data_IF_596010044474
#
_entry.id   IF_596010044474
#
_cell.length_a   1.000
_cell.length_b   1.000
_cell.length_c   1.000
_cell.angle_alpha   90.00
_cell.angle_beta   90.00
_cell.angle_gamma   90.00
#
_symmetry.space_group_name_H-M   'P 1'
#
loop_
_entity.id
_entity.type
_entity.pdbx_description
1 polymer ?
#
# COMPACT_ATOMS: atom_id res chain seq x y z
N UNK A 1 59.18 -3.16 -16.38
CA UNK A 1 58.14 -2.59 -17.62
C UNK A 1 56.24 -3.48 -17.81
N UNK A 2 56.78 -4.55 -18.26
CA UNK A 2 55.69 -5.25 -18.40
C UNK A 2 54.51 -5.54 -17.23
N UNK A 3 54.63 -5.73 -15.60
CA UNK A 3 54.14 -5.44 -14.87
C UNK A 3 53.05 -4.35 -14.26
N UNK A 4 53.99 -3.10 -14.43
CA UNK A 4 53.41 -1.84 -14.92
C UNK A 4 52.45 -1.90 -15.80
N UNK A 5 52.72 -2.54 -17.14
CA UNK A 5 51.43 -1.76 -17.75
C UNK A 5 50.20 -2.95 -18.06
N UNK A 6 50.44 -3.52 -16.96
CA UNK A 6 49.40 -4.56 -17.23
C UNK A 6 48.34 -3.65 -15.69
N UNK A 7 49.04 -3.44 -14.78
CA UNK A 7 48.43 -2.92 -13.63
C UNK A 7 47.50 -1.32 -14.07
N UNK A 8 48.46 -0.45 -15.48
CA UNK A 8 47.64 0.65 -16.09
C UNK A 8 46.38 0.09 -16.39
N UNK A 9 46.93 -1.06 -17.32
CA UNK A 9 45.43 -1.68 -17.74
C UNK A 9 44.27 -1.79 -17.62
N UNK A 10 44.47 -2.82 -16.14
CA UNK A 10 43.40 -3.10 -15.30
C UNK A 10 43.04 -1.82 -14.71
N UNK A 11 43.40 -0.64 -14.44
CA UNK A 11 42.87 0.37 -13.73
C UNK A 11 42.18 1.30 -14.48
N UNK A 12 42.76 1.65 -15.95
CA UNK A 12 42.01 1.48 -17.02
C UNK A 12 40.70 0.95 -17.41
N UNK A 13 40.70 0.09 -17.24
CA UNK A 13 39.56 -0.77 -17.46
C UNK A 13 38.79 -0.58 -16.20
N UNK A 14 39.17 -0.42 -14.91
CA UNK A 14 38.22 -0.40 -13.86
C UNK A 14 37.04 1.66 -13.70
N UNK A 15 37.88 2.03 -14.68
CA UNK A 15 37.58 3.39 -14.89
C UNK A 15 36.28 3.25 -15.73
N UNK A 16 36.77 2.68 -16.84
CA UNK A 16 36.01 2.35 -18.00
C UNK A 16 34.37 1.65 -17.52
N UNK A 17 34.17 0.98 -16.36
CA UNK A 17 33.08 0.80 -15.81
C UNK A 17 32.41 1.29 -15.31
N UNK A 18 32.46 2.64 -14.97
CA UNK A 18 31.67 2.83 -13.43
C UNK A 18 31.07 4.21 -14.34
N UNK A 19 30.96 4.48 -15.84
CA UNK A 19 29.95 5.65 -16.28
C UNK A 19 28.70 4.97 -16.48
N UNK A 20 27.16 4.95 -16.19
CA UNK A 20 26.12 4.91 -16.82
C UNK A 20 25.97 5.45 -17.82
N UNK A 21 25.88 4.30 -19.03
CA UNK A 21 25.48 4.64 -20.49
C UNK A 21 24.17 6.26 -20.75
N UNK A 22 24.52 6.75 -21.87
CA UNK A 22 23.60 7.70 -22.07
C UNK A 22 21.76 7.33 -21.69
N UNK A 23 21.89 6.34 -22.20
CA UNK A 23 20.37 5.73 -21.87
C UNK A 23 19.83 5.35 -20.55
N UNK A 24 21.49 4.93 -20.06
CA UNK A 24 20.60 4.68 -18.49
C UNK A 24 20.60 5.81 -17.18
N UNK A 25 21.31 6.68 -18.04
CA UNK A 25 21.37 8.37 -17.20
C UNK A 25 20.02 8.87 -17.59
N UNK A 26 19.65 8.76 -18.60
CA UNK A 26 18.06 9.32 -18.51
C UNK A 26 16.75 8.90 -18.55
N UNK A 27 17.30 7.27 -18.13
CA UNK A 27 15.91 6.46 -17.71
C UNK A 27 16.27 6.64 -15.87
N UNK A 28 17.24 7.01 -15.72
CA UNK A 28 17.30 7.41 -14.14
C UNK A 28 16.78 8.75 -14.33
N UNK A 29 16.99 9.74 -15.01
CA UNK A 29 16.39 10.96 -14.49
C UNK A 29 15.10 11.28 -14.82
N UNK A 30 14.63 10.53 -16.22
CA UNK A 30 12.94 10.70 -16.40
C UNK A 30 12.35 9.78 -14.91
N UNK A 31 12.93 8.54 -14.70
CA UNK A 31 12.49 8.03 -13.35
C UNK A 31 12.27 8.81 -11.85
N UNK A 32 13.41 9.58 -11.99
CA UNK A 32 13.58 10.22 -10.76
C UNK A 32 12.16 11.35 -10.89
N UNK A 33 12.40 12.35 -11.96
CA UNK A 33 10.85 12.94 -12.17
C UNK A 33 10.30 12.29 -12.30
N UNK A 34 9.65 11.87 -12.67
CA UNK A 34 8.05 10.64 -12.27
C UNK A 34 8.49 10.57 -10.83
N UNK A 35 8.53 9.88 -10.22
CA UNK A 35 8.55 9.76 -8.24
C UNK A 35 8.61 11.26 -7.67
N UNK A 36 8.99 12.18 -8.36
CA UNK A 36 8.60 13.74 -7.74
C UNK A 36 7.57 14.35 -7.99
N UNK A 37 7.24 14.34 -9.42
CA UNK A 37 5.81 14.49 -10.40
C UNK A 37 4.71 14.06 -10.04
N UNK A 38 4.73 12.72 -9.65
CA UNK A 38 3.75 11.76 -9.29
C UNK A 38 3.89 11.47 -8.16
N UNK A 39 3.02 12.26 -7.53
CA UNK A 39 2.57 11.46 -5.72
C UNK A 39 1.97 10.25 -5.96
N UNK A 40 3.01 9.47 -5.92
CA UNK A 40 1.64 8.37 -5.39
C UNK A 40 1.59 7.80 -4.41
N UNK A 41 0.20 7.48 -3.64
CA UNK A 41 0.06 7.38 -2.05
C UNK A 41 -0.68 5.57 -2.40
N UNK A 42 0.21 5.28 -1.66
CA UNK A 42 -0.28 3.61 -1.00
C UNK A 42 -0.84 3.26 0.58
N UNK A 43 -1.91 3.04 0.52
CA UNK A 43 -2.55 2.79 2.09
C UNK A 43 -1.91 1.28 2.49
N UNK A 44 -1.27 0.82 3.44
CA UNK A 44 -1.15 -0.76 4.07
C UNK A 44 -2.19 -0.39 5.32
N UNK A 45 -2.88 -1.40 5.47
CA UNK A 45 -3.91 -1.68 6.96
C UNK A 45 -3.54 -2.93 7.24
N UNK A 46 -3.58 -2.59 8.80
CA UNK A 46 -2.83 -3.66 10.04
C UNK A 46 -4.92 -3.92 10.50
N UNK A 47 -4.98 -4.81 11.10
CA UNK A 47 -6.62 -5.44 11.70
C UNK A 47 -5.93 -6.49 13.04
N UNK A 48 -6.51 -6.11 13.93
CA UNK A 48 -6.28 -7.02 15.34
C UNK A 48 -6.91 -8.32 14.69
N UNK A 49 -7.47 -8.56 13.86
CA UNK A 49 -7.67 -9.60 13.55
C UNK A 49 -7.99 -10.50 12.40
N UNK A 50 -8.44 -11.74 11.99
CA UNK A 50 -8.93 -12.18 10.38
C UNK A 50 -9.98 -12.71 10.07
N UNK A 51 -10.78 -13.17 11.38
CA UNK A 51 -12.40 -13.73 11.92
C UNK A 51 -12.45 -12.95 13.16
N UNK A 52 -13.93 -12.60 12.59
CA UNK A 52 -14.92 -11.22 13.58
C UNK A 52 -15.83 -12.65 13.50
N UNK A 53 -16.54 -12.11 14.82
CA UNK A 53 -17.90 -12.64 14.72
C UNK A 53 -18.50 -11.45 14.50
N UNK A 54 -19.98 -11.83 14.25
CA UNK A 54 -21.38 -10.73 13.86
C UNK A 54 -21.36 -9.78 15.29
N UNK A 55 -21.49 -8.49 15.17
CA UNK A 55 -21.28 -7.36 16.48
C UNK A 55 -20.37 -7.15 16.74
N UNK A 56 -18.57 -8.07 16.34
CA UNK A 56 -17.77 -7.82 16.98
C UNK A 56 -17.33 -6.25 16.29
N UNK A 57 -16.36 -5.19 17.12
CA UNK A 57 -15.46 -4.53 16.57
C UNK A 57 -14.13 -4.83 15.95
N UNK A 58 -14.00 -4.64 14.78
CA UNK A 58 -12.80 -4.58 13.64
C UNK A 58 -11.68 -3.71 14.02
N UNK A 59 -10.74 -3.25 14.70
CA UNK A 59 -9.81 -2.31 14.89
C UNK A 59 -8.64 -2.57 14.12
N UNK A 60 -8.67 -1.53 13.29
CA UNK A 60 -7.52 -1.26 12.34
C UNK A 60 -6.45 -0.30 12.65
N UNK A 61 -5.45 -0.55 12.02
CA UNK A 61 -4.07 0.67 11.99
C UNK A 61 -3.59 0.83 10.72
N UNK A 62 -3.87 1.82 9.86
CA UNK A 62 -3.71 1.85 8.74
C UNK A 62 -2.12 3.15 8.39
N UNK A 63 -1.51 2.64 7.45
CA UNK A 63 0.40 3.71 7.18
C UNK A 63 -0.39 3.92 5.75
N UNK A 64 0.28 4.84 5.29
CA UNK A 64 0.24 5.87 4.20
C UNK A 64 1.81 5.86 3.45
N UNK A 65 2.11 5.43 2.52
CA UNK A 65 3.45 5.67 2.02
C UNK A 65 3.44 5.74 0.78
N UNK A 66 4.84 6.14 0.15
CA UNK A 66 4.98 6.71 -1.16
C UNK A 66 5.20 5.34 -1.95
N UNK A 67 3.87 5.03 -2.89
CA UNK A 67 3.77 3.97 -3.70
C UNK A 67 5.41 3.66 -4.31
N UNK A 68 6.43 4.29 -4.95
CA UNK A 68 7.14 3.90 -5.80
C UNK A 68 8.60 3.40 -4.76
N UNK A 69 8.46 4.35 -3.78
CA UNK A 69 9.78 4.19 -2.80
C UNK A 69 9.56 3.49 -1.42
N UNK A 70 8.47 3.33 -1.44
CA UNK A 70 7.78 2.64 0.05
C UNK A 70 8.57 3.12 1.08
N UNK A 71 8.56 4.49 1.49
CA UNK A 71 8.97 5.54 2.37
C UNK A 71 7.62 5.88 3.17
N UNK A 72 7.58 5.91 4.48
CA UNK A 72 6.03 6.85 5.31
C UNK A 72 6.11 7.87 4.83
N UNK A 73 4.99 8.59 4.57
CA UNK A 73 4.28 10.18 4.30
C UNK A 73 3.23 10.10 4.57
N UNK A 74 2.50 11.37 4.69
CA UNK A 74 1.43 11.78 4.55
C UNK A 74 1.31 12.72 4.06
N UNK A 75 0.55 12.82 2.67
CA UNK A 75 -0.26 13.42 1.90
C UNK A 75 -1.77 14.05 2.14
N UNK A 76 -1.97 12.32 2.18
CA UNK A 76 -3.84 12.67 2.34
C UNK A 76 -3.85 12.65 3.91
N UNK A 77 -4.48 13.67 4.73
CA UNK A 77 -4.92 13.34 5.82
C UNK A 77 -5.99 12.73 6.05
N UNK A 78 -6.90 12.26 4.81
CA UNK A 78 -7.86 11.00 5.58
C UNK A 78 -7.89 9.70 4.61
N UNK A 79 -8.25 8.89 4.81
CA UNK A 79 -8.04 7.48 4.49
C UNK A 79 -9.91 7.05 4.77
N UNK A 80 -10.46 6.30 3.53
CA UNK A 80 -11.73 5.90 3.30
C UNK A 80 -11.51 4.28 3.40
N UNK A 81 -11.80 3.62 4.94
CA UNK A 81 -12.30 2.04 4.90
C UNK A 81 -13.59 1.39 4.95
N UNK A 82 -13.30 0.36 3.74
CA UNK A 82 -14.78 0.25 3.12
C UNK A 82 -14.54 -1.27 3.96
N UNK A 83 -15.74 -2.36 4.45
CA UNK A 83 -16.35 -3.30 4.33
C UNK A 83 -17.27 -3.34 3.59
N UNK A 84 -16.70 -4.85 2.45
CA UNK A 84 -17.30 -5.21 1.32
C UNK A 84 -17.85 -6.78 1.11
N UNK A 85 -19.07 -6.82 0.67
CA UNK A 85 -19.16 -8.41 0.15
C UNK A 85 -18.79 -8.89 -0.67
N UNK A 86 -19.34 -9.87 -0.61
CA UNK A 86 -18.87 -10.81 -1.82
C UNK A 86 -19.38 -10.08 -3.78
N UNK A 87 -19.98 -9.78 -3.77
CA UNK A 87 -20.33 -8.65 -4.97
C UNK A 87 -19.96 -7.49 -4.79
N UNK A 88 -19.13 -7.33 -4.24
CA UNK A 88 -17.98 -5.62 -4.41
C UNK A 88 -18.99 -4.74 -3.56
N UNK A 89 -19.87 -4.99 -3.34
CA UNK A 89 -21.19 -4.11 -1.86
C UNK A 89 -20.61 -3.60 -1.17
N UNK A 90 -19.90 -1.99 -1.26
CA UNK A 90 -19.88 -1.56 0.01
C UNK A 90 -21.35 -2.02 1.02
N UNK A 91 -20.64 -2.36 2.49
CA UNK A 91 -21.78 -2.46 3.35
C UNK A 91 -21.31 -1.32 4.14
N UNK A 92 -20.30 -1.40 4.65
CA UNK A 92 -20.04 -0.09 5.92
C UNK A 92 -19.32 0.61 5.32
N UNK A 93 -18.84 1.93 5.46
CA UNK A 93 -17.78 2.87 4.94
C UNK A 93 -17.50 3.61 5.96
N UNK A 94 -15.97 3.70 6.58
CA UNK A 94 -15.41 4.64 7.71
C UNK A 94 -14.35 5.86 7.04
N UNK A 95 -14.93 6.77 7.75
CA UNK A 95 -13.69 7.91 7.20
C UNK A 95 -12.45 8.00 8.28
N UNK A 96 -11.30 8.47 8.24
CA UNK A 96 -10.29 8.29 9.46
C UNK A 96 -9.26 9.51 9.23
N UNK A 97 -9.27 10.27 10.04
CA UNK A 97 -8.10 11.42 9.89
C UNK A 97 -6.79 10.62 10.48
N UNK A 98 -5.79 11.36 9.91
CA UNK A 98 -4.67 11.19 10.08
C UNK A 98 -4.06 11.58 12.11
N UNK A 99 -3.52 10.68 12.61
CA UNK A 99 -2.80 11.06 13.79
C UNK A 99 -1.44 10.81 13.95
N UNK A 100 -0.60 11.28 14.56
CA UNK A 100 1.07 11.22 14.68
C UNK A 100 1.66 10.27 12.88
N UNK A 101 1.28 10.64 12.23
CA UNK A 101 1.66 9.69 11.07
C UNK A 101 0.88 8.56 10.59
N UNK A 102 -0.24 7.80 11.14
CA UNK A 102 -0.65 7.17 11.05
C UNK A 102 -2.56 7.18 10.79
N UNK A 103 -3.29 6.37 10.85
CA UNK A 103 -4.42 6.40 10.68
C UNK A 103 -5.15 5.19 12.10
N UNK A 104 -5.82 5.43 12.81
CA UNK A 104 -6.69 4.11 13.60
C UNK A 104 -7.93 4.62 13.49
N UNK A 105 -8.84 3.18 13.50
CA UNK A 105 -10.34 3.12 13.51
C UNK A 105 -10.65 1.72 13.89
N UNK A 106 -11.85 1.96 13.82
CA UNK A 106 -13.20 0.55 13.75
C UNK A 106 -13.89 0.69 13.14
N UNK A 107 -14.00 -0.90 12.67
CA UNK A 107 -15.33 -1.01 11.98
C UNK A 107 -16.70 -2.21 12.72
N UNK A 108 -17.40 -1.89 13.22
CA UNK A 108 -18.48 -2.60 13.66
C UNK A 108 -19.01 -3.77 12.69
N UNK A 109 -18.88 -4.68 13.03
CA UNK A 109 -19.51 -5.86 12.12
C UNK A 109 -20.65 -6.38 12.36
N UNK A 110 -21.68 -5.48 11.32
CA UNK A 110 -22.93 -5.58 11.55
C UNK A 110 -23.78 -7.04 11.56
N UNK A 111 -24.68 -7.01 12.83
CA UNK A 111 -25.36 -8.25 13.11
C UNK A 111 -26.30 -9.19 12.54
N UNK A 112 -26.34 -8.83 11.79
CA UNK A 112 -27.44 -9.00 10.43
C UNK A 112 -26.70 -10.01 9.26
N UNK A 113 -25.45 -9.93 9.12
CA UNK A 113 -24.44 -10.63 8.35
C UNK A 113 -24.64 -11.90 8.19
N UNK A 114 -24.59 -12.77 6.88
CA UNK A 114 -24.66 -14.02 6.90
C UNK A 114 -22.90 -14.32 7.07
N UNK A 115 -22.63 -15.59 7.38
CA UNK A 115 -21.37 -16.02 7.63
C UNK A 115 -20.63 -15.81 6.31
N UNK A 116 -19.51 -15.76 6.02
CA UNK A 116 -18.85 -15.66 4.93
C UNK A 116 -17.50 -14.89 4.75
N UNK A 117 -17.10 -15.33 3.94
CA UNK A 117 -15.49 -14.18 3.32
C UNK A 117 -15.98 -12.67 3.14
N UNK A 118 -15.30 -11.98 3.42
CA UNK A 118 -15.51 -10.26 3.18
C UNK A 118 -14.25 -9.83 3.17
N UNK A 119 -14.55 -8.34 1.88
CA UNK A 119 -13.52 -7.69 2.18
C UNK A 119 -13.00 -6.04 3.02
N UNK A 120 -11.65 -6.72 3.32
CA UNK A 120 -11.35 -4.54 3.48
C UNK A 120 -11.12 -4.14 2.75
N UNK A 121 -11.46 -2.83 2.20
CA UNK A 121 -10.97 -1.92 1.12
C UNK A 121 -10.18 -0.82 1.71
N UNK A 122 -9.06 0.01 1.55
CA UNK A 122 -8.33 0.78 2.19
C UNK A 122 -7.86 1.66 1.10
N UNK A 123 -8.13 3.03 1.12
CA UNK A 123 -7.69 4.18 -0.40
C UNK A 123 -7.54 5.39 0.15
N UNK A 124 -7.14 6.44 0.08
CA UNK A 124 -7.20 7.70 0.30
C UNK A 124 -8.27 8.61 -1.13
N UNK A 125 -8.28 9.93 -1.27
CA UNK A 125 -9.43 10.32 -2.26
C UNK A 125 -8.36 10.24 -3.23
N UNK A 126 -7.24 10.07 -3.21
CA UNK A 126 -5.88 10.68 -4.66
C UNK A 126 -5.82 9.48 -5.20
N UNK A 127 -5.78 8.20 -4.66
CA UNK A 127 -5.70 6.78 -4.43
C UNK A 127 -6.95 6.20 -6.06
N UNK A 128 -8.17 7.27 -5.84
CA UNK A 128 -9.26 6.95 -6.89
C UNK A 128 -9.01 7.54 -8.20
N UNK A 129 -7.57 7.98 -8.46
CA UNK A 129 -7.25 8.35 -9.95
C UNK A 129 -6.88 7.49 -10.59
N UNK A 130 -5.97 6.65 -9.60
CA UNK A 130 -5.23 5.10 -10.15
C UNK A 130 -6.30 3.95 -10.43
N UNK A 131 -7.64 4.27 -10.01
CA UNK A 131 -8.23 3.07 -10.13
C UNK A 131 -8.55 2.01 -8.81
N UNK A 132 -9.80 1.45 -8.62
CA UNK A 132 -9.64 0.17 -7.34
C UNK A 132 -8.59 -0.40 -7.35
N UNK A 133 -8.18 -1.08 -8.49
CA UNK A 133 -6.96 -1.81 -8.71
C UNK A 133 -5.60 -1.54 -7.66
N UNK A 134 -6.18 0.03 -7.07
CA UNK A 134 -4.52 0.79 -6.63
C UNK A 134 -4.91 0.50 -5.44
N UNK A 135 -6.07 0.01 -4.65
CA UNK A 135 -6.71 -0.18 -3.20
C UNK A 135 -6.44 -1.16 -2.94
N UNK A 136 -5.66 -0.56 -1.43
CA UNK A 136 -5.50 -1.71 -0.48
C UNK A 136 -6.70 -2.60 0.07
N UNK A 137 -6.26 -3.76 -0.49
CA UNK A 137 -7.50 -5.08 -0.40
C UNK A 137 -7.23 -6.16 0.70
N UNK A 138 -7.38 -6.20 1.60
CA UNK A 138 -7.54 -7.87 3.03
C UNK A 138 -8.85 -8.35 2.87
N UNK A 139 -8.76 -9.82 2.65
CA UNK A 139 -10.22 -10.70 3.38
C UNK A 139 -9.70 -10.75 4.64
N UNK A 140 -11.34 -10.99 4.88
CA UNK A 140 -11.40 -11.40 6.39
C UNK A 140 -12.95 -12.13 6.64
N UNK A 141 -13.09 -13.19 7.74
CA UNK A 141 -13.99 -14.18 7.71
C UNK A 141 -15.10 -13.74 8.63
N UNK A 142 -16.07 -13.99 8.55
CA UNK A 142 -17.55 -13.24 9.35
C UNK A 142 -17.73 -14.44 10.14
N UNK A 143 -17.81 -15.49 11.22
CA UNK A 143 -18.63 -15.99 11.45
C UNK A 143 -20.18 -15.04 12.60
N UNK A 144 -21.04 -16.02 11.80
CA UNK A 144 -22.69 -15.74 12.58
C UNK A 144 -22.78 -16.98 13.03
N UNK A 145 -23.33 -17.21 14.12
CA UNK A 145 -23.41 -18.56 15.08
C UNK A 145 -25.04 -18.60 14.97
N UNK A 146 -26.26 -18.06 14.02
CA UNK A 146 -27.39 -18.46 13.94
C UNK A 146 -27.17 -18.94 12.45
N UNK A 147 -26.47 -18.94 11.58
CA UNK A 147 -26.14 -19.65 10.02
C UNK A 147 -25.91 -20.38 10.24
N UNK A 148 -25.62 -20.81 11.47
CA UNK A 148 -24.77 -22.60 11.93
C UNK A 148 -26.01 -24.09 12.38
N UNK A 149 -27.14 -23.10 12.07
CA UNK A 149 -28.00 -24.01 12.67
C UNK A 149 -28.83 -25.02 11.63
#
# INVERSE_FOLDING_TARGET
MKKVIVLLGIILLGYAFNEFSPFEKKLITNFTAQIRELQQEKVYLHTDKSVYTVGDKLWFRAYQVHAAAVFPMVYSHYIYVDLIDRRDSVIQRVKVAERDSCFFGQIEIPKDLQQGDYSLRAFTYYMQNGGEDYFFKKKIRVINPKDSR
#
